data_IF_826788340482
#
_entry.id   IF_826788340482
#
_cell.length_a   1.000
_cell.length_b   1.000
_cell.length_c   1.000
_cell.angle_alpha   90.00
_cell.angle_beta   90.00
_cell.angle_gamma   90.00
#
_symmetry.space_group_name_H-M   'P 1'
#
loop_
_entity.id
_entity.type
_entity.pdbx_description
1 polymer ?
#
# COMPACT_ATOMS: atom_id res chain seq x y z
N UNK A 1 -4.91 -3.06 -26.59
CA UNK A 1 -5.47 -2.43 -24.74
C UNK A 1 -4.78 -3.27 -23.98
N UNK A 2 -5.52 -4.71 -24.02
CA UNK A 2 -5.50 -5.72 -23.20
C UNK A 2 -3.97 -6.01 -22.18
N UNK A 3 -2.96 -5.50 -22.89
CA UNK A 3 -1.89 -5.66 -22.40
C UNK A 3 -1.05 -4.69 -21.88
N UNK A 4 -1.43 -3.20 -22.41
CA UNK A 4 -0.89 -2.23 -21.38
C UNK A 4 -1.48 -1.83 -20.19
N UNK A 5 -2.86 -2.58 -20.23
CA UNK A 5 -3.25 -2.56 -18.35
C UNK A 5 -2.55 -3.37 -17.91
N UNK A 6 -2.23 -4.98 -18.24
CA UNK A 6 -1.60 -5.92 -17.60
C UNK A 6 -0.24 -4.97 -17.16
N UNK A 7 0.52 -4.87 -17.86
CA UNK A 7 1.55 -3.75 -17.59
C UNK A 7 1.53 -3.08 -16.57
N UNK A 8 0.53 -2.13 -16.93
CA UNK A 8 0.41 -0.80 -15.32
C UNK A 8 -0.11 -1.16 -14.21
N UNK A 9 -0.39 -2.87 -14.35
CA UNK A 9 -1.05 -3.33 -12.83
C UNK A 9 0.19 -3.62 -12.44
N UNK A 10 1.28 -4.78 -13.25
CA UNK A 10 2.28 -5.11 -12.95
C UNK A 10 3.28 -4.05 -12.07
N UNK A 11 3.65 -2.91 -12.57
CA UNK A 11 4.26 -2.18 -12.72
C UNK A 11 4.22 -1.41 -10.92
N UNK A 12 2.77 -0.97 -10.99
CA UNK A 12 1.98 -0.61 -9.94
C UNK A 12 2.43 -1.27 -8.41
N UNK A 13 2.02 -2.81 -8.53
CA UNK A 13 2.30 -3.25 -7.74
C UNK A 13 4.05 -3.64 -7.41
N UNK A 14 4.63 -3.91 -8.50
CA UNK A 14 6.37 -3.45 -8.22
C UNK A 14 7.01 -2.85 -7.10
N UNK A 15 5.97 -1.23 -7.92
CA UNK A 15 6.43 0.23 -7.13
C UNK A 15 6.10 0.43 -5.50
N UNK A 16 5.47 -0.40 -5.14
CA UNK A 16 4.68 -0.86 -3.63
C UNK A 16 5.10 -1.67 -3.55
N UNK A 17 5.70 -2.21 -3.55
CA UNK A 17 6.54 -3.46 -2.80
C UNK A 17 8.15 -2.83 -2.90
N UNK A 18 8.64 -2.37 -3.83
CA UNK A 18 9.94 -0.98 -3.53
C UNK A 18 9.78 -0.57 -2.73
N UNK A 19 8.80 0.62 -2.47
CA UNK A 19 8.71 1.42 -1.04
C UNK A 19 8.18 0.96 0.19
N UNK A 20 8.13 -0.55 0.38
CA UNK A 20 7.82 -1.21 1.43
C UNK A 20 9.28 -1.99 1.78
N UNK A 21 10.13 -2.28 0.62
CA UNK A 21 11.47 -2.94 0.92
C UNK A 21 12.07 -1.55 1.40
N UNK A 22 12.58 -0.80 0.51
CA UNK A 22 13.16 0.83 1.29
C UNK A 22 12.91 0.96 2.81
N UNK A 23 11.92 1.24 3.12
CA UNK A 23 11.48 1.73 4.08
C UNK A 23 11.84 0.40 5.19
N UNK A 24 11.48 -0.70 5.09
CA UNK A 24 11.76 -1.74 6.04
C UNK A 24 13.11 -2.30 6.23
N UNK A 25 13.98 -1.61 5.32
CA UNK A 25 15.66 -2.49 5.08
C UNK A 25 16.23 -1.17 5.50
N UNK A 26 15.36 0.29 5.42
CA UNK A 26 15.97 1.86 5.84
C UNK A 26 15.55 1.91 7.02
N UNK A 27 14.59 1.00 8.32
CA UNK A 27 14.63 0.78 9.51
C UNK A 27 15.47 1.91 10.56
N UNK A 28 16.72 1.10 10.68
CA UNK A 28 17.04 1.87 11.68
C UNK A 28 17.92 3.45 11.11
N UNK A 29 17.60 4.02 9.71
CA UNK A 29 18.18 5.32 9.70
C UNK A 29 16.97 6.03 10.02
N UNK A 30 16.00 5.60 8.89
CA UNK A 30 14.62 6.18 9.79
C UNK A 30 13.87 6.53 11.09
N UNK A 31 14.34 5.42 11.78
CA UNK A 31 14.71 5.18 13.46
C UNK A 31 15.11 6.39 14.06
N UNK A 32 16.33 6.46 13.94
CA UNK A 32 17.51 7.26 14.33
C UNK A 32 17.19 8.56 13.57
N UNK A 33 16.17 8.90 12.74
CA UNK A 33 16.07 10.36 12.58
C UNK A 33 14.73 10.29 13.41
N UNK A 34 13.61 10.17 13.26
CA UNK A 34 12.14 9.78 13.16
C UNK A 34 11.52 9.93 14.25
N UNK A 35 12.48 8.86 15.60
CA UNK A 35 12.22 8.59 16.90
C UNK A 35 12.89 8.88 17.86
N UNK A 36 12.97 9.18 19.07
CA UNK A 36 13.40 9.62 19.88
C UNK A 36 15.13 9.17 20.17
N UNK A 37 16.15 9.32 20.50
CA UNK A 37 17.18 9.18 20.59
C UNK A 37 17.83 7.93 21.89
N UNK A 38 16.70 7.87 22.53
CA UNK A 38 17.29 7.20 23.76
C UNK A 38 17.36 5.69 23.82
N UNK A 39 16.90 5.22 23.02
CA UNK A 39 17.12 3.74 23.03
C UNK A 39 17.11 3.33 21.01
N UNK A 40 18.05 2.76 20.70
CA UNK A 40 18.26 2.13 19.02
C UNK A 40 17.61 1.16 19.41
N UNK A 41 16.82 0.50 20.08
CA UNK A 41 15.82 -0.91 19.61
C UNK A 41 14.84 -0.49 19.74
N UNK A 42 14.25 1.00 20.63
CA UNK A 42 13.01 1.01 20.99
C UNK A 42 12.49 1.88 19.42
N UNK A 43 13.45 3.00 18.73
CA UNK A 43 13.54 3.86 17.52
C UNK A 43 13.19 2.30 16.78
N UNK A 44 13.69 1.63 16.42
CA UNK A 44 13.85 0.59 15.09
C UNK A 44 12.19 -0.13 15.43
N UNK A 45 12.03 -0.68 16.77
CA UNK A 45 10.53 -1.69 16.96
C UNK A 45 9.84 0.17 16.90
N UNK A 46 9.60 1.17 16.94
CA UNK A 46 8.28 2.44 16.64
C UNK A 46 8.41 1.41 15.40
N UNK A 47 9.71 2.11 14.05
CA UNK A 47 9.27 1.88 12.39
C UNK A 47 8.76 0.49 12.27
N UNK A 48 9.13 -0.84 12.82
CA UNK A 48 8.35 -1.59 12.84
C UNK A 48 6.68 -1.83 13.41
N UNK A 49 6.49 -0.88 14.03
CA UNK A 49 5.50 -0.47 14.56
C UNK A 49 4.23 -0.13 13.38
N UNK A 50 5.09 1.21 13.12
CA UNK A 50 4.37 2.37 12.18
C UNK A 50 4.48 1.37 10.78
N UNK A 51 5.20 0.32 10.56
CA UNK A 51 4.94 -0.58 9.11
C UNK A 51 3.65 -1.32 8.97
N UNK A 52 3.47 -2.19 10.51
CA UNK A 52 2.36 -2.86 11.14
C UNK A 52 0.79 -2.38 10.74
N UNK A 53 0.98 -0.87 11.23
CA UNK A 53 -0.36 -0.46 11.53
C UNK A 53 -0.49 0.12 10.05
N UNK A 54 0.05 0.55 9.12
CA UNK A 54 0.25 0.07 7.77
C UNK A 54 -0.20 -0.62 6.99
N UNK A 55 -0.24 -2.13 7.34
CA UNK A 55 -1.12 -3.39 7.08
C UNK A 55 -2.20 -3.33 7.86
N UNK A 56 -2.98 -2.78 8.52
CA UNK A 56 -4.08 -2.91 9.04
C UNK A 56 -5.14 -2.22 8.76
N UNK A 57 -4.54 -0.93 7.93
CA UNK A 57 -5.34 0.08 7.04
C UNK A 57 -5.23 -1.04 5.84
N UNK A 58 -4.88 -1.78 5.18
CA UNK A 58 -5.34 -2.08 4.06
C UNK A 58 -6.79 -2.99 3.94
N UNK A 59 -6.96 -3.91 4.64
CA UNK A 59 -8.91 -3.88 4.48
C UNK A 59 -9.39 -3.30 4.73
N UNK A 60 -9.39 -2.06 5.74
CA UNK A 60 -10.40 -0.46 5.45
C UNK A 60 -10.11 0.01 4.03
N UNK A 61 -9.28 -0.03 3.56
CA UNK A 61 -9.24 0.87 2.22
C UNK A 61 -10.13 -0.28 0.91
N UNK A 62 -9.60 -1.59 1.11
CA UNK A 62 -10.24 -2.20 0.23
C UNK A 62 -11.97 -2.59 0.20
N UNK A 63 -12.56 -1.71 1.45
CA UNK A 63 -14.10 -2.15 2.16
C UNK A 63 -14.24 -0.54 1.11
N UNK A 64 -13.71 1.00 1.41
CA UNK A 64 -13.68 1.62 1.10
C UNK A 64 -13.77 2.02 0.13
N UNK A 65 -12.48 1.95 -0.78
CA UNK A 65 -12.47 1.67 -2.47
C UNK A 65 -12.92 0.73 -3.30
N UNK A 66 -13.06 -0.27 -2.63
CA UNK A 66 -13.68 -1.33 -3.33
C UNK A 66 -15.36 -1.10 -3.67
N UNK A 67 -15.74 -0.45 -3.10
CA UNK A 67 -17.48 0.06 -3.20
C UNK A 67 -17.53 1.06 -3.87
N UNK A 68 -16.17 2.10 -3.87
CA UNK A 68 -16.42 3.18 -4.33
C UNK A 68 -15.67 2.62 -6.30
N UNK A 69 -15.04 1.83 -6.52
CA UNK A 69 -14.73 1.13 -7.44
C UNK A 69 -15.54 0.77 -8.59
N UNK A 70 -16.51 -0.02 -7.76
CA UNK A 70 -17.37 -1.46 -8.49
C UNK A 70 -18.74 0.05 -8.92
N UNK A 71 -18.92 1.22 -8.31
CA UNK A 71 -19.72 2.06 -8.65
C UNK A 71 -18.95 3.02 -9.59
N UNK A 72 -17.63 3.65 -9.84
CA UNK A 72 -17.15 4.20 -10.56
C UNK A 72 -16.28 4.01 -11.91
N UNK A 73 -16.20 2.77 -12.11
CA UNK A 73 -15.36 2.05 -12.79
C UNK A 73 -14.04 1.59 -12.12
N UNK A 74 -13.51 0.46 -12.26
CA UNK A 74 -11.68 -0.03 -11.82
C UNK A 74 -11.09 0.87 -12.05
N UNK A 75 -10.66 2.11 -13.49
CA UNK A 75 -9.60 2.58 -13.70
C UNK A 75 -9.61 3.72 -12.75
N UNK A 76 -10.57 4.27 -11.94
CA UNK A 76 -10.59 5.38 -11.31
C UNK A 76 -9.82 4.86 -10.15
N UNK A 77 -10.52 3.87 -9.39
CA UNK A 77 -9.86 3.51 -8.04
C UNK A 77 -8.33 3.16 -8.11
N UNK A 78 -7.61 2.42 -9.28
CA UNK A 78 -6.17 2.37 -9.68
C UNK A 78 -5.55 3.96 -9.77
N UNK A 79 -5.87 4.24 -10.54
CA UNK A 79 -5.54 5.82 -10.87
C UNK A 79 -5.36 6.62 -9.21
N UNK A 80 -6.46 6.30 -8.52
CA UNK A 80 -6.47 7.50 -7.31
C UNK A 80 -5.81 6.31 -5.62
N UNK A 81 -5.46 5.17 -6.15
CA UNK A 81 -4.84 4.50 -5.02
C UNK A 81 -3.51 4.87 -5.50
N UNK A 82 -2.86 4.92 -6.61
CA UNK A 82 -1.35 5.19 -7.05
C UNK A 82 -1.33 6.26 -7.33
N UNK A 83 -1.82 7.69 -7.07
CA UNK A 83 -1.98 9.26 -6.63
C UNK A 83 -1.88 9.45 -5.39
N UNK A 84 -2.77 8.63 -4.38
CA UNK A 84 -2.58 8.73 -2.93
C UNK A 84 -1.58 8.30 -2.13
N UNK A 85 -0.96 7.18 -2.90
CA UNK A 85 0.08 6.23 -2.31
C UNK A 85 1.72 7.16 -2.49
N UNK A 86 1.31 7.57 -3.64
CA UNK A 86 2.76 8.45 -4.37
C UNK A 86 2.94 9.93 -3.53
N UNK A 87 1.79 10.67 -3.35
CA UNK A 87 1.91 11.33 -2.59
C UNK A 87 2.55 11.45 -1.03
N UNK A 88 1.57 10.24 -0.56
CA UNK A 88 2.40 10.46 0.39
C UNK A 88 3.81 9.58 0.70
N UNK A 89 4.03 8.93 0.09
CA UNK A 89 5.04 8.94 -0.05
C UNK A 89 6.38 9.53 -0.34
N UNK A 90 5.88 10.55 -0.56
CA UNK A 90 6.42 11.65 -1.21
C UNK A 90 6.88 12.85 -0.17
N UNK A 91 5.62 12.96 0.85
CA UNK A 91 5.47 13.27 1.74
C UNK A 91 6.11 12.78 2.77
N UNK A 92 6.86 11.83 3.17
CA UNK A 92 7.22 10.64 4.16
C UNK A 92 8.46 11.64 3.56
N UNK A 93 9.22 12.02 2.72
CA UNK A 93 10.52 12.17 2.26
C UNK A 93 11.22 13.64 3.05
N UNK A 94 10.36 14.47 3.02
CA UNK A 94 9.93 15.86 3.57
C UNK A 94 10.04 15.99 5.17
N UNK A 95 9.73 15.05 6.10
CA UNK A 95 9.12 14.95 7.10
C UNK A 95 10.43 15.30 7.88
N UNK A 96 9.89 16.84 8.80
CA UNK A 96 10.74 17.55 10.03
C UNK A 96 11.68 16.20 11.17
N UNK A 97 12.55 16.02 10.93
CA UNK A 97 13.18 15.46 12.06
C UNK A 97 12.47 15.44 13.42
N UNK A 98 13.22 14.33 14.07
CA UNK A 98 12.38 14.44 15.54
C UNK A 98 12.52 15.61 16.29
N UNK A 99 13.97 16.05 16.01
CA UNK A 99 15.08 17.11 17.09
C UNK A 99 14.05 18.33 16.11
N UNK A 100 13.30 18.39 15.27
CA UNK A 100 12.75 19.47 14.91
C UNK A 100 11.28 19.70 15.81
N UNK A 101 10.89 18.67 14.81
CA UNK A 101 9.07 18.37 15.15
C UNK A 101 8.83 17.46 16.45
N UNK A 102 9.62 17.23 17.08
CA UNK A 102 9.45 15.89 17.95
C UNK A 102 8.21 14.95 17.90
N UNK A 103 7.09 14.51 18.97
CA UNK A 103 6.21 13.50 18.78
C UNK A 103 5.30 13.61 17.08
N UNK A 104 5.03 15.27 16.92
CA UNK A 104 4.24 15.80 15.73
C UNK A 104 5.03 14.71 14.71
N UNK A 105 5.94 14.69 14.61
CA UNK A 105 6.72 14.00 13.24
C UNK A 105 6.10 12.71 13.06
N UNK A 106 6.29 11.70 14.35
CA UNK A 106 6.10 10.49 14.56
C UNK A 106 4.34 10.08 14.10
N UNK A 107 3.48 10.80 14.37
CA UNK A 107 2.23 11.58 14.17
C UNK A 107 1.92 11.55 12.71
N UNK A 108 2.67 12.26 11.99
CA UNK A 108 2.36 12.61 10.94
C UNK A 108 3.05 11.42 10.26
N UNK A 109 4.07 10.88 10.12
CA UNK A 109 4.77 9.28 9.80
C UNK A 109 3.61 8.37 9.83
N UNK A 110 2.87 8.15 11.18
CA UNK A 110 2.14 7.18 11.17
C UNK A 110 0.91 7.50 10.19
N UNK A 111 0.20 8.62 10.34
CA UNK A 111 -0.69 9.22 9.51
C UNK A 111 -0.98 9.01 7.85
N UNK A 112 0.21 9.37 7.40
CA UNK A 112 0.84 8.93 6.48
C UNK A 112 0.93 7.23 5.75
N UNK A 113 1.58 7.00 6.41
CA UNK A 113 1.83 5.49 6.42
C UNK A 113 0.72 4.68 6.07
N UNK A 114 -0.91 5.05 7.27
CA UNK A 114 -2.50 4.84 7.10
C UNK A 114 -2.62 5.18 5.51
N UNK A 115 -2.73 6.36 5.46
CA UNK A 115 -2.85 6.80 4.26
C UNK A 115 -2.06 6.16 2.54
N UNK A 116 -1.38 5.76 3.07
CA UNK A 116 -0.38 4.87 1.59
C UNK A 116 -1.49 3.68 1.78
N UNK A 117 -1.31 2.68 3.23
CA UNK A 117 -1.66 1.55 3.15
C UNK A 117 -3.68 1.52 2.82
N UNK A 118 -3.78 2.26 3.04
CA UNK A 118 -5.58 2.70 2.50
C UNK A 118 -5.64 2.59 1.01
N UNK A 119 -4.31 3.66 0.16
CA UNK A 119 -4.23 3.31 -1.15
C UNK A 119 -3.72 1.73 -1.58
N UNK A 120 -3.39 0.96 -1.09
CA UNK A 120 -2.77 0.08 -1.11
C UNK A 120 -4.27 -1.53 -1.13
N UNK A 121 -5.17 -0.96 -0.18
CA UNK A 121 -6.37 -2.00 0.01
C UNK A 121 -7.20 -1.66 -1.59
N UNK A 122 -6.95 -0.60 -2.22
CA UNK A 122 -7.98 -0.51 -3.33
C UNK A 122 -7.58 -1.11 -4.59
N UNK A 123 -6.41 -0.98 -4.89
CA UNK A 123 -6.06 -1.86 -6.20
C UNK A 123 -6.18 -3.18 -6.12
N UNK A 124 -6.89 -3.93 -5.11
CA UNK A 124 -7.23 -5.57 -5.43
C UNK A 124 -6.50 -6.37 -4.47
N UNK A 125 -5.40 -6.32 -3.75
CA UNK A 125 -5.00 -6.87 -2.83
C UNK A 125 -5.89 -6.70 -1.41
N UNK A 126 -6.67 -6.34 -1.44
CA UNK A 126 -7.58 -6.17 0.10
C UNK A 126 -8.77 -7.04 -0.73
N UNK A 127 -8.99 -7.04 -1.75
CA UNK A 127 -10.12 -7.63 -2.35
C UNK A 127 -10.04 -9.29 -2.44
N UNK A 128 -9.25 -10.24 -1.60
CA UNK A 128 -8.66 -11.53 -1.62
C UNK A 128 -9.29 -11.80 -0.29
N UNK A 129 -9.03 -10.40 0.73
CA UNK A 129 -9.81 -10.78 2.32
C UNK A 129 -11.32 -10.29 2.11
N UNK A 130 -12.05 -10.48 2.06
CA UNK A 130 -13.34 -9.75 2.28
C UNK A 130 -13.85 -10.99 2.06
N UNK A 131 -14.73 -10.83 3.04
CA UNK A 131 -16.14 -11.75 3.69
C UNK A 131 -17.44 -12.11 2.29
N UNK A 132 -16.87 -10.47 2.05
CA UNK A 132 -18.69 -9.89 0.97
C UNK A 132 -18.55 -10.37 -0.20
N UNK A 133 -17.64 -11.06 -0.71
CA UNK A 133 -17.54 -11.12 -1.76
C UNK A 133 -18.39 -12.16 -2.88
N UNK A 134 -19.73 -11.12 -2.93
CA UNK A 134 -20.75 -12.26 -3.66
C UNK A 134 -19.75 -13.41 -4.48
N UNK A 135 -20.50 -14.44 -4.12
CA UNK A 135 -20.30 -15.62 -4.73
C UNK A 135 -21.27 -15.60 -6.19
N UNK A 136 -21.02 -15.02 -7.44
CA UNK A 136 -21.45 -14.88 -8.28
C UNK A 136 -21.14 -14.42 -9.53
N UNK A 137 -20.61 -14.98 -10.34
CA UNK A 137 -20.19 -15.11 -11.95
C UNK A 137 -18.58 -14.59 -12.39
N UNK A 138 -17.87 -14.68 -11.11
CA UNK A 138 -16.18 -14.21 -11.96
C UNK A 138 -15.18 -15.21 -11.28
N UNK A 139 -15.30 -16.11 -10.10
CA UNK A 139 -13.91 -16.45 -9.54
C UNK A 139 -13.32 -17.76 -10.07
N UNK A 140 -13.82 -18.31 -11.32
CA UNK A 140 -13.28 -19.45 -12.58
C UNK A 140 -12.66 -18.47 -13.34
N UNK A 141 -12.56 -17.44 -13.65
CA UNK A 141 -11.89 -16.78 -14.88
C UNK A 141 -10.70 -16.29 -14.77
N UNK A 142 -10.56 -15.49 -13.47
CA UNK A 142 -9.24 -15.29 -12.81
C UNK A 142 -7.89 -16.66 -13.01
N UNK A 143 -8.31 -17.63 -12.29
CA UNK A 143 -7.46 -18.65 -11.82
C UNK A 143 -7.06 -19.26 -12.83
N UNK A 144 -8.22 -19.32 -14.22
CA UNK A 144 -8.01 -20.25 -15.32
C UNK A 144 -7.46 -19.37 -16.65
N UNK A 145 -7.25 -18.23 -16.23
CA UNK A 145 -6.68 -17.64 -17.57
C UNK A 145 -5.13 -17.39 -17.25
N UNK A 146 -4.76 -17.96 -15.90
CA UNK A 146 -3.01 -18.03 -15.86
C UNK A 146 -2.70 -19.73 -16.53
N UNK A 147 -3.19 -20.72 -17.05
CA UNK A 147 -3.34 -22.15 -17.24
C UNK A 147 -3.07 -22.64 -18.76
N UNK A 148 -3.29 -21.94 -19.31
CA UNK A 148 -3.24 -22.26 -21.12
C UNK A 148 -2.63 -21.13 -21.92
N UNK A 149 -1.25 -21.05 -22.03
CA UNK A 149 -0.48 -20.42 -22.83
C UNK A 149 0.37 -21.26 -24.06
N UNK A 150 -0.07 -22.46 -24.32
CA UNK A 150 0.64 -23.69 -25.06
C UNK A 150 0.11 -24.82 -26.14
N UNK A 151 -0.95 -24.38 -25.67
CA UNK A 151 -2.28 -25.29 -27.15
C UNK A 151 -2.81 -24.56 -27.85
N UNK A 152 -1.93 -23.74 -29.17
CA UNK A 152 -2.30 -23.73 -30.61
C UNK A 152 -0.70 -23.48 -31.01
N UNK A 153 -0.37 -24.36 -31.77
CA UNK A 153 0.88 -24.21 -32.48
C UNK A 153 1.19 -25.59 -32.76
#
# INVERSE_FOLDING_TARGET
>A
MRKLTVAAAMTGTLIEWYDVFIFTSGAVYVGEELFPSTNRLAAVLGVLLVFALGFVTRPVGALLFGHYGDLKGRRYSLVFTLVLSGVSSGLIGILPTYREAGAVTIGLLVLLRLILGLGLGGSGEGQFSSPWRRRGRGGLSTALSFSRPWESG
#
